data_IF_366021796643
#
_entry.id   IF_366021796643
#
_cell.length_a   1.000
_cell.length_b   1.000
_cell.length_c   1.000
_cell.angle_alpha   90.00
_cell.angle_beta   90.00
_cell.angle_gamma   90.00
#
_symmetry.space_group_name_H-M   'P 1'
#
loop_
_entity.id
_entity.type
_entity.pdbx_description
1 polymer ?
#
# COMPACT_ATOMS: atom_id res chain seq x y z
N UNK A 1 -0.23 -15.89 -21.65
CA UNK A 1 -0.94 -14.50 -21.12
C UNK A 1 -0.92 -15.76 -19.40
N UNK A 2 -1.16 -15.02 -18.38
CA UNK A 2 -1.07 -15.28 -17.18
C UNK A 2 -2.21 -16.55 -16.86
N UNK A 3 -2.50 -17.54 -15.84
CA UNK A 3 -3.39 -17.88 -15.93
C UNK A 3 -4.02 -17.71 -14.42
N UNK A 4 -5.31 -17.87 -14.53
CA UNK A 4 -5.76 -17.74 -13.45
C UNK A 4 -7.00 -18.82 -13.17
N UNK A 5 -6.65 -19.07 -11.24
CA UNK A 5 -7.34 -20.37 -10.75
C UNK A 5 -8.11 -19.89 -9.33
N UNK A 6 -9.23 -20.62 -9.11
CA UNK A 6 -9.60 -19.94 -7.68
C UNK A 6 -9.92 -21.35 -6.65
N UNK A 7 -9.68 -21.14 -5.33
CA UNK A 7 -9.85 -21.80 -4.22
C UNK A 7 -10.27 -21.40 -3.05
N UNK A 8 -11.26 -22.02 -2.47
CA UNK A 8 -11.78 -21.49 -1.15
C UNK A 8 -10.51 -21.02 0.08
N UNK A 9 -10.58 -19.82 0.73
CA UNK A 9 -9.62 -19.19 1.33
C UNK A 9 -10.09 -19.31 2.77
N UNK A 10 -10.88 -18.76 3.45
CA UNK A 10 -11.99 -19.04 4.52
C UNK A 10 -13.37 -18.56 4.58
N UNK A 11 -13.63 -18.27 5.77
CA UNK A 11 -14.89 -17.48 5.87
C UNK A 11 -15.12 -16.65 7.20
N UNK A 12 -15.78 -15.61 6.87
CA UNK A 12 -15.38 -14.03 7.61
C UNK A 12 -16.37 -14.69 9.10
N UNK A 13 -15.84 -13.87 9.96
CA UNK A 13 -16.99 -13.99 11.05
C UNK A 13 -18.30 -13.47 11.84
N UNK A 14 -18.37 -13.37 10.32
CA UNK A 14 -20.10 -12.77 9.55
C UNK A 14 -20.56 -13.87 8.49
N UNK A 15 -20.13 -14.88 8.23
CA UNK A 15 -20.30 -16.23 7.81
C UNK A 15 -20.03 -15.97 6.61
N UNK A 16 -19.48 -14.83 5.27
CA UNK A 16 -19.43 -14.66 4.73
C UNK A 16 -18.06 -15.77 3.75
N UNK A 17 -18.20 -16.03 2.75
CA UNK A 17 -17.39 -17.11 2.25
C UNK A 17 -15.96 -16.07 1.63
N UNK A 18 -14.79 -16.07 1.46
CA UNK A 18 -13.74 -15.85 0.83
C UNK A 18 -12.78 -16.77 -0.04
N UNK A 19 -12.78 -16.12 -1.15
CA UNK A 19 -11.93 -16.81 -2.13
C UNK A 19 -10.04 -16.31 -2.55
N UNK A 20 -9.71 -17.05 -2.64
CA UNK A 20 -8.22 -16.83 -2.53
C UNK A 20 -8.34 -16.67 -4.67
N UNK A 21 -7.80 -16.44 -5.57
CA UNK A 21 -7.54 -16.27 -6.74
C UNK A 21 -6.19 -15.93 -6.79
N UNK A 22 -5.65 -16.88 -7.61
CA UNK A 22 -4.07 -17.09 -8.02
C UNK A 22 -4.08 -16.86 -9.48
N UNK A 23 -3.02 -15.76 -9.52
CA UNK A 23 -2.70 -15.54 -10.99
C UNK A 23 -1.23 -15.86 -11.35
N UNK A 24 -0.51 -16.89 -11.99
CA UNK A 24 0.47 -17.44 -12.53
C UNK A 24 1.35 -16.91 -14.20
N UNK A 25 2.41 -16.59 -14.32
CA UNK A 25 2.65 -16.38 -15.66
C UNK A 25 3.75 -17.18 -16.15
N UNK A 26 3.97 -17.57 -17.40
CA UNK A 26 5.01 -18.33 -18.02
C UNK A 26 6.38 -17.85 -17.47
N UNK A 27 6.72 -16.26 -16.55
CA UNK A 27 8.03 -16.15 -16.21
C UNK A 27 8.14 -16.64 -14.39
N UNK A 28 7.15 -17.64 -14.22
CA UNK A 28 6.88 -17.98 -12.70
C UNK A 28 6.38 -17.16 -11.86
N UNK A 29 6.48 -15.88 -12.29
CA UNK A 29 6.36 -14.75 -11.28
C UNK A 29 4.31 -15.71 -10.55
N UNK A 30 3.81 -15.46 -9.93
CA UNK A 30 2.67 -16.02 -9.08
C UNK A 30 2.20 -14.73 -8.05
N UNK A 31 0.64 -14.12 -7.94
CA UNK A 31 0.51 -13.37 -6.97
C UNK A 31 -1.17 -14.28 -6.82
N UNK A 32 -0.88 -14.22 -5.36
CA UNK A 32 -2.40 -14.41 -4.35
C UNK A 32 -2.80 -13.04 -4.05
N UNK A 33 -4.59 -13.46 -4.49
CA UNK A 33 -5.40 -11.79 -4.12
C UNK A 33 -6.51 -12.76 -3.85
N UNK A 34 -7.27 -12.15 -2.22
CA UNK A 34 -8.31 -12.72 -1.45
C UNK A 34 -9.52 -11.55 -2.20
N UNK A 35 -10.54 -12.50 -2.86
CA UNK A 35 -11.69 -10.86 -2.22
C UNK A 35 -12.30 -10.24 -1.63
N UNK A 36 -11.76 -10.69 -0.29
CA UNK A 36 -11.98 -9.70 0.91
C UNK A 36 -10.62 -8.59 0.92
N UNK A 37 -10.88 -7.38 1.44
CA UNK A 37 -10.10 -6.30 1.24
C UNK A 37 -9.50 -6.18 0.04
N UNK A 38 -9.41 -6.90 -1.72
CA UNK A 38 -8.63 -7.31 -2.26
C UNK A 38 -7.38 -7.02 -1.87
N UNK A 39 -7.29 -8.06 -0.70
CA UNK A 39 -5.67 -8.54 -0.26
C UNK A 39 -4.96 -9.19 -1.14
N UNK A 40 -3.34 -8.42 -1.56
CA UNK A 40 -2.64 -9.05 -1.86
C UNK A 40 -1.77 -10.47 -1.07
N UNK A 41 -2.09 -11.59 -1.05
CA UNK A 41 -1.47 -12.63 -0.05
C UNK A 41 -0.61 -12.93 -0.30
N UNK A 42 -0.11 -13.28 -1.05
CA UNK A 42 1.24 -14.03 -1.68
C UNK A 42 1.73 -13.16 -2.89
N UNK A 43 3.23 -12.57 -3.37
CA UNK A 43 3.71 -12.90 -4.42
C UNK A 43 4.94 -13.46 -4.30
N UNK A 44 5.20 -14.55 -5.10
CA UNK A 44 5.87 -15.29 -5.27
C UNK A 44 6.87 -15.26 -6.44
N UNK A 45 8.07 -14.61 -6.22
CA UNK A 45 9.09 -14.13 -7.35
C UNK A 45 9.64 -15.36 -7.62
N UNK A 46 10.40 -16.20 -8.61
CA UNK A 46 11.16 -17.05 -9.01
C UNK A 46 12.96 -16.31 -8.67
N UNK A 47 13.51 -17.33 -7.80
CA UNK A 47 14.75 -16.79 -7.75
C UNK A 47 15.88 -17.55 -7.45
N UNK A 48 17.44 -17.49 -7.49
CA UNK A 48 18.29 -18.59 -8.02
C UNK A 48 17.65 -19.51 -7.12
N UNK A 49 17.76 -19.58 -5.63
CA UNK A 49 17.99 -20.47 -4.84
C UNK A 49 16.04 -21.59 -4.45
N UNK A 50 15.17 -20.95 -5.54
CA UNK A 50 13.94 -21.47 -5.45
C UNK A 50 13.00 -19.71 -5.01
N UNK A 51 11.65 -20.37 -5.75
CA UNK A 51 10.53 -19.27 -5.44
C UNK A 51 10.71 -18.61 -4.04
N UNK A 52 10.91 -16.89 -4.30
CA UNK A 52 10.29 -16.39 -2.59
C UNK A 52 9.16 -15.76 -2.61
N UNK A 53 8.46 -15.85 -1.60
CA UNK A 53 7.00 -14.73 -1.42
C UNK A 53 7.77 -13.42 -0.56
N UNK A 54 7.83 -12.66 -0.89
CA UNK A 54 8.48 -11.33 -0.95
C UNK A 54 7.16 -10.14 -0.43
N UNK A 55 5.71 -10.76 -0.07
CA UNK A 55 5.43 -10.04 1.18
C UNK A 55 4.57 -10.55 1.83
N UNK A 56 4.54 -9.91 3.22
CA UNK A 56 3.98 -10.55 4.24
C UNK A 56 2.32 -10.42 4.10
N UNK A 57 1.75 -11.21 5.24
CA UNK A 57 0.70 -11.62 5.26
C UNK A 57 0.01 -12.61 6.32
N UNK A 58 -1.41 -13.05 6.06
CA UNK A 58 -1.81 -13.64 7.42
C UNK A 58 -1.85 -15.15 6.55
N UNK A 59 -1.86 -16.48 7.40
CA UNK A 59 -2.45 -17.52 6.91
C UNK A 59 -3.97 -17.88 6.94
N UNK A 60 -4.64 -17.15 7.88
CA UNK A 60 -6.39 -17.79 8.28
C UNK A 60 -6.97 -16.00 7.97
N UNK A 61 -8.39 -16.30 7.31
CA UNK A 61 -9.17 -15.29 7.50
C UNK A 61 -9.15 -14.34 9.06
N UNK A 62 -9.18 -15.29 9.91
CA UNK A 62 -9.52 -14.74 11.39
C UNK A 62 -8.15 -14.17 11.64
N UNK A 63 -6.85 -14.54 11.41
CA UNK A 63 -5.73 -13.23 11.56
C UNK A 63 -5.91 -11.76 10.52
N UNK A 64 -6.06 -11.88 9.66
CA UNK A 64 -6.55 -10.88 8.63
C UNK A 64 -7.67 -9.68 9.55
N UNK A 65 -9.01 -10.86 9.87
CA UNK A 65 -9.92 -9.37 10.71
C UNK A 65 -9.21 -8.97 12.17
N UNK A 66 -8.61 -10.08 12.86
CA UNK A 66 -8.07 -9.72 13.71
C UNK A 66 -6.45 -8.39 13.63
N UNK A 67 -6.42 -8.40 13.00
CA UNK A 67 -5.31 -7.36 12.25
C UNK A 67 -6.01 -5.82 11.94
N UNK A 68 -7.10 -6.38 11.34
CA UNK A 68 -8.01 -4.97 10.76
C UNK A 68 -8.83 -4.14 12.00
N UNK A 69 -8.78 -5.43 13.40
CA UNK A 69 -9.65 -4.53 14.48
C UNK A 69 -8.43 -3.94 15.25
N UNK A 70 -7.34 -4.33 15.48
CA UNK A 70 -6.52 -4.17 16.75
C UNK A 70 -6.01 -2.50 16.44
N UNK A 71 -5.66 -2.27 17.24
CA UNK A 71 -4.99 -0.90 17.70
C UNK A 71 -3.86 -0.20 16.61
N UNK A 72 -3.09 -1.91 16.79
CA UNK A 72 -2.00 -1.42 15.82
C UNK A 72 -1.96 -2.24 14.46
N UNK A 73 -3.05 -2.18 13.87
CA UNK A 73 -3.35 -2.68 12.67
C UNK A 73 -2.89 -2.49 11.21
N UNK A 74 -1.98 -3.56 10.83
CA UNK A 74 -1.37 -3.08 9.38
C UNK A 74 -1.37 -3.41 8.21
N UNK A 75 -2.92 -2.96 7.99
CA UNK A 75 -4.01 -3.63 6.86
C UNK A 75 -3.31 -3.99 5.83
N UNK A 76 -2.20 -4.94 6.26
CA UNK A 76 -1.50 -6.31 5.61
C UNK A 76 -1.89 -6.48 4.28
N UNK A 77 -1.80 -5.74 3.30
CA UNK A 77 -1.35 -6.27 1.84
C UNK A 77 -3.28 -5.87 1.00
N UNK A 78 -3.71 -5.31 1.80
CA UNK A 78 -5.56 -4.63 1.65
C UNK A 78 -4.99 -3.70 0.58
N UNK A 79 -6.06 -3.61 -0.19
CA UNK A 79 -6.33 -2.39 -0.43
C UNK A 79 -7.75 -1.34 0.57
N UNK A 80 -6.77 0.14 0.18
CA UNK A 80 -7.30 0.95 1.27
C UNK A 80 -7.54 2.08 1.01
N UNK A 81 -8.55 2.65 1.55
CA UNK A 81 -9.88 3.63 1.40
C UNK A 81 -11.03 3.82 1.92
N UNK A 82 -11.84 5.15 2.30
CA UNK A 82 -12.20 5.63 1.29
C UNK A 82 -10.81 6.74 0.66
N UNK A 83 -10.54 6.81 2.53
CA UNK A 83 -9.06 8.03 1.89
C UNK A 83 -7.46 6.87 2.57
N UNK A 84 -6.83 6.95 1.49
CA UNK A 84 -5.10 6.35 3.01
C UNK A 84 -4.66 6.92 3.18
N UNK A 85 -3.93 6.45 4.30
CA UNK A 85 -3.57 7.24 5.12
C UNK A 85 -4.46 7.96 6.10
N UNK A 86 -3.98 9.45 7.22
CA UNK A 86 -4.60 9.84 8.13
C UNK A 86 -5.42 10.99 7.53
N UNK A 87 -6.65 11.24 7.98
CA UNK A 87 -7.25 12.78 8.33
C UNK A 87 -7.25 13.22 9.52
N UNK A 88 -6.63 14.61 9.40
CA UNK A 88 -6.24 14.91 11.05
C UNK A 88 -7.42 15.52 11.42
N UNK A 89 -7.65 15.17 12.98
CA UNK A 89 -8.93 15.53 13.76
C UNK A 89 -9.87 14.65 13.49
N UNK A 90 -9.95 13.53 12.28
CA UNK A 90 -11.09 12.94 11.82
C UNK A 90 -11.74 13.70 11.40
N UNK A 91 -11.66 14.90 10.89
CA UNK A 91 -12.93 16.03 9.82
C UNK A 91 -12.22 16.59 8.60
N UNK A 92 -12.96 16.73 7.96
CA UNK A 92 -12.84 17.22 6.41
C UNK A 92 -14.00 18.16 6.19
N UNK A 93 -13.87 18.76 5.16
CA UNK A 93 -15.06 19.52 4.46
C UNK A 93 -14.76 19.92 2.94
N UNK A 94 -16.00 19.43 2.48
CA UNK A 94 -16.31 19.41 0.79
C UNK A 94 -17.75 20.20 0.79
N UNK A 95 -18.00 20.47 -0.63
CA UNK A 95 -19.23 21.40 -0.93
C UNK A 95 -19.83 22.47 -0.02
N UNK A 96 -19.37 22.99 1.12
CA UNK A 96 -19.50 24.08 1.69
C UNK A 96 -19.99 23.03 3.36
N UNK A 97 -20.08 21.86 2.92
CA UNK A 97 -20.20 21.13 4.49
C UNK A 97 -19.38 20.08 5.13
N UNK A 98 -19.11 20.78 6.17
CA UNK A 98 -18.13 19.90 7.08
C UNK A 98 -18.90 18.51 7.76
N UNK A 99 -17.75 17.47 7.62
CA UNK A 99 -18.12 16.17 8.11
C UNK A 99 -17.09 15.55 9.09
N UNK A 100 -17.43 14.44 10.42
CA UNK A 100 -16.93 13.95 10.93
C UNK A 100 -17.02 12.78 10.65
N UNK A 101 -15.30 12.00 11.15
CA UNK A 101 -15.56 10.73 10.68
C UNK A 101 -14.84 10.07 12.29
N UNK A 102 -15.11 9.02 12.23
CA UNK A 102 -14.57 7.98 13.03
C UNK A 102 -13.14 8.32 13.88
N UNK A 103 -12.61 8.70 14.77
CA UNK A 103 -11.45 8.51 15.38
C UNK A 103 -10.76 7.04 15.71
N UNK A 104 -10.45 6.88 15.17
CA UNK A 104 -9.77 5.20 14.97
C UNK A 104 -8.08 5.30 15.55
N UNK A 105 -7.48 6.59 15.25
CA UNK A 105 -6.29 6.51 15.20
C UNK A 105 -5.66 7.78 15.99
N UNK A 106 -5.64 7.55 17.53
CA UNK A 106 -5.95 8.72 18.26
C UNK A 106 -7.03 9.54 17.73
N UNK A 107 -6.83 11.13 17.77
CA UNK A 107 -7.78 11.95 17.47
C UNK A 107 -8.15 11.93 16.27
N UNK A 108 -7.31 11.23 15.13
CA UNK A 108 -7.40 11.31 13.16
C UNK A 108 -8.26 9.72 13.11
N UNK A 109 -8.67 10.04 12.15
CA UNK A 109 -9.17 8.95 10.93
C UNK A 109 -8.32 8.29 10.15
N UNK A 110 -7.92 7.14 10.42
CA UNK A 110 -6.81 6.31 9.91
C UNK A 110 -7.62 5.16 8.72
N UNK A 111 -7.45 5.39 6.87
CA UNK A 111 -7.72 3.97 6.01
C UNK A 111 -8.83 3.75 5.60
N UNK A 112 -9.95 4.04 6.51
CA UNK A 112 -11.39 3.61 6.30
C UNK A 112 -11.75 2.00 6.58
N UNK A 113 -12.50 2.02 5.14
CA UNK A 113 -13.09 0.50 5.68
C UNK A 113 -13.53 -0.33 3.85
N UNK A 114 -12.22 0.25 3.54
CA UNK A 114 -12.34 -0.72 2.57
C UNK A 114 -11.37 -2.56 2.29
N UNK A 115 -10.63 -1.98 3.20
CA UNK A 115 -10.01 -3.10 3.79
C UNK A 115 -10.98 -4.39 4.26
N UNK A 116 -12.28 -4.34 4.87
CA UNK A 116 -12.85 -4.94 5.16
C UNK A 116 -14.15 -5.47 4.33
N UNK A 117 -13.55 -4.94 3.17
CA UNK A 117 -15.22 -4.98 2.22
C UNK A 117 -14.88 -6.56 1.79
N UNK A 118 -16.27 -7.00 1.04
CA UNK A 118 -16.25 -8.33 0.21
C UNK A 118 -16.31 -7.81 -1.22
N UNK A 119 -15.46 -8.26 -2.05
CA UNK A 119 -15.60 -7.29 -3.39
C UNK A 119 -16.36 -8.65 -4.12
N UNK A 120 -16.99 -8.31 -5.20
CA UNK A 120 -17.63 -9.30 -6.74
C UNK A 120 -15.90 -9.27 -7.28
N UNK A 121 -15.82 -10.96 -7.67
CA UNK A 121 -14.86 -10.82 -8.80
C UNK A 121 -15.04 -11.52 -10.14
N UNK A 122 -15.03 -10.72 -11.23
CA UNK A 122 -14.66 -11.51 -12.71
C UNK A 122 -13.12 -11.22 -12.86
N UNK A 123 -12.82 -12.90 -13.45
CA UNK A 123 -11.31 -12.76 -13.93
C UNK A 123 -11.93 -13.29 -15.40
N UNK A 124 -10.60 -12.58 -16.31
CA UNK A 124 -10.50 -12.72 -17.61
C UNK A 124 -9.17 -12.48 -17.91
N UNK A 125 -9.08 -13.36 -19.05
CA UNK A 125 -7.74 -13.96 -19.65
C UNK A 125 -6.52 -13.69 -18.64
N UNK A 126 -5.10 -12.62 -18.17
CA UNK A 126 -4.71 -11.78 -16.87
C UNK A 126 -4.83 -11.54 -16.00
N UNK A 127 -6.22 -11.01 -16.11
CA UNK A 127 -7.15 -9.95 -14.90
C UNK A 127 -8.23 -10.80 -14.43
N UNK A 128 -7.61 -9.74 -12.76
CA UNK A 128 -8.92 -9.82 -11.84
C UNK A 128 -9.79 -8.27 -11.75
N UNK A 129 -11.46 -8.38 -12.03
CA UNK A 129 -11.96 -7.29 -11.79
C UNK A 129 -12.93 -7.43 -10.32
N UNK A 130 -12.26 -6.38 -9.84
CA UNK A 130 -12.82 -6.54 -7.98
C UNK A 130 -13.68 -5.54 -8.33
N UNK A 131 -15.30 -5.78 -8.26
CA UNK A 131 -16.35 -4.29 -7.79
C UNK A 131 -16.37 -4.30 -6.29
N UNK A 132 -17.23 -3.43 -5.81
CA UNK A 132 -17.88 -2.81 -4.70
C UNK A 132 -18.55 -1.52 -4.56
N UNK A 133 -19.30 -1.38 -4.16
CA UNK A 133 -19.85 -0.34 -3.60
C UNK A 133 -19.76 0.25 -2.21
N UNK A 134 -19.79 1.79 -1.67
CA UNK A 134 -19.78 2.13 -0.36
C UNK A 134 -20.96 3.49 -0.52
N UNK A 135 -21.61 2.81 0.57
CA UNK A 135 -23.11 3.88 0.79
C UNK A 135 -22.72 4.93 0.76
N UNK A 136 -23.53 5.94 0.61
CA UNK A 136 -23.31 7.58 1.51
C UNK A 136 -23.58 7.04 3.07
N UNK A 137 -22.73 8.07 3.29
CA UNK A 137 -22.40 7.83 5.00
C UNK A 137 -22.04 6.46 5.46
N UNK A 138 -21.19 5.96 4.89
CA UNK A 138 -19.97 4.95 5.39
C UNK A 138 -18.92 5.53 5.60
N UNK A 139 -18.80 5.16 6.69
CA UNK A 139 -17.64 5.93 7.85
C UNK A 139 -17.30 7.18 8.03
N UNK A 140 -18.93 7.79 7.80
CA UNK A 140 -19.13 9.25 7.63
C UNK A 140 -18.86 10.06 6.52
N UNK A 141 -18.60 9.60 5.14
CA UNK A 141 -17.79 10.19 4.17
C UNK A 141 -18.99 10.38 2.98
N UNK A 142 -19.53 11.17 2.87
CA UNK A 142 -20.69 11.79 1.36
C UNK A 142 -20.40 10.62 0.47
N UNK A 143 -21.80 10.55 -0.05
CA UNK A 143 -21.76 10.46 -1.67
C UNK A 143 -21.76 8.91 -1.73
N UNK A 144 -22.41 8.08 -2.18
CA UNK A 144 -22.38 6.48 -2.73
C UNK A 144 -21.51 6.51 -4.10
N UNK A 145 -20.42 5.34 -3.30
CA UNK A 145 -19.33 5.63 -3.98
C UNK A 145 -19.52 4.08 -4.95
N UNK A 146 -18.83 3.99 -6.39
CA UNK A 146 -18.64 2.81 -6.88
C UNK A 146 -17.49 2.99 -7.49
N UNK A 147 -16.33 1.56 -6.59
CA UNK A 147 -15.54 1.48 -6.99
C UNK A 147 -14.99 0.17 -8.02
N UNK A 148 -13.73 0.05 -8.35
CA UNK A 148 -13.46 -1.30 -9.46
C UNK A 148 -12.26 -1.13 -9.07
N UNK A 149 -11.83 -2.28 -8.83
CA UNK A 149 -9.70 -2.63 -8.36
C UNK A 149 -9.72 -3.87 -10.03
N UNK A 150 -8.38 -3.78 -10.28
CA UNK A 150 -8.45 -4.03 -11.43
C UNK A 150 -6.76 -4.78 -11.24
N UNK A 151 -6.41 -5.98 -10.96
CA UNK A 151 -5.10 -6.67 -10.74
C UNK A 151 -4.60 -7.28 -11.88
N UNK A 152 -3.97 -6.78 -12.93
CA UNK A 152 -3.41 -7.67 -14.05
C UNK A 152 -1.94 -8.13 -13.75
N UNK A 153 -1.67 -9.54 -14.02
CA UNK A 153 -0.71 -9.98 -14.19
C UNK A 153 0.57 -10.32 -15.99
N UNK A 154 1.37 -9.62 -16.02
CA UNK A 154 1.58 -9.81 -17.13
C UNK A 154 2.71 -10.45 -17.91
N UNK A 155 3.25 -10.91 -19.29
CA UNK A 155 4.21 -11.87 -18.94
C UNK A 155 5.81 -11.42 -18.22
N UNK A 156 5.61 -10.49 -18.77
CA UNK A 156 7.64 -9.34 -18.20
C UNK A 156 7.23 -9.42 -17.08
N UNK A 157 6.66 -10.15 -15.57
CA UNK A 157 6.78 -10.26 -14.28
C UNK A 157 6.30 -8.64 -13.90
N UNK A 158 5.62 -8.13 -14.42
CA UNK A 158 4.67 -6.95 -14.17
C UNK A 158 3.60 -6.92 -13.42
N UNK A 159 3.08 -6.77 -12.42
CA UNK A 159 1.74 -7.21 -11.37
C UNK A 159 1.55 -5.42 -11.97
N UNK A 160 0.36 -5.00 -12.22
CA UNK A 160 -0.41 -3.78 -12.28
C UNK A 160 -2.05 -3.88 -11.38
N UNK A 161 -1.75 -2.70 -10.86
CA UNK A 161 -2.90 -2.54 -9.96
C UNK A 161 -3.50 -1.44 -10.87
N UNK A 162 -4.78 -1.12 -11.28
CA UNK A 162 -5.62 -0.13 -11.76
C UNK A 162 -6.78 0.01 -11.01
N UNK A 163 -7.26 1.39 -10.11
CA UNK A 163 -8.41 1.99 -9.02
C UNK A 163 -8.90 2.65 -10.05
N UNK A 164 -10.74 2.80 -10.37
CA UNK A 164 -10.91 3.34 -10.75
C UNK A 164 -12.63 3.66 -9.50
N UNK A 165 -12.50 5.02 -9.21
CA UNK A 165 -13.78 5.57 -8.59
C UNK A 165 -14.63 6.74 -9.27
N UNK A 166 -16.09 6.60 -8.83
CA UNK A 166 -17.20 7.25 -9.17
C UNK A 166 -17.96 7.60 -8.10
N UNK A 167 -18.55 8.83 -7.59
CA UNK A 167 -19.64 9.26 -6.62
C UNK A 167 -20.71 10.07 -7.44
N UNK A 168 -21.59 9.62 -6.82
CA UNK A 168 -23.26 10.80 -7.11
C UNK A 168 -23.02 11.85 -5.81
N UNK A 169 -22.30 12.13 -5.33
CA UNK A 169 -22.13 13.37 -4.33
C UNK A 169 -20.35 13.78 -4.29
N UNK A 170 -20.19 15.16 -4.03
CA UNK A 170 -18.89 15.40 -3.64
C UNK A 170 -18.46 14.66 -2.94
N UNK A 171 -17.05 14.03 -2.71
CA UNK A 171 -16.47 13.50 -1.41
C UNK A 171 -14.92 13.68 -1.48
N UNK A 172 -14.13 13.06 -0.66
CA UNK A 172 -12.65 13.17 -0.98
C UNK A 172 -12.47 11.55 -1.07
N UNK A 173 -11.14 11.16 -1.77
CA UNK A 173 -10.69 10.27 -2.62
C UNK A 173 -8.91 9.59 -2.20
N UNK A 174 -8.85 9.14 -1.44
CA UNK A 174 -7.05 8.54 -1.72
C UNK A 174 -7.24 7.26 -1.75
N UNK A 175 -6.36 6.55 -2.60
CA UNK A 175 -6.51 4.81 -2.46
C UNK A 175 -5.04 4.55 -2.35
N UNK A 176 -4.54 3.51 -1.87
CA UNK A 176 -3.23 2.70 -1.52
C UNK A 176 -3.73 1.29 -1.85
N UNK A 177 -2.69 0.23 -1.79
CA UNK A 177 -2.31 -1.41 -1.75
C UNK A 177 -1.64 -0.79 -0.27
N UNK A 178 -1.80 -1.92 0.53
CA UNK A 178 -1.14 -1.58 1.94
C UNK A 178 -0.27 -3.11 2.08
N UNK A 179 0.53 -3.63 0.64
CA UNK A 179 1.65 -4.25 1.03
C UNK A 179 2.63 -4.08 1.56
N UNK A 180 3.24 -5.06 2.41
CA UNK A 180 4.31 -4.75 3.28
C UNK A 180 5.40 -5.64 2.32
N UNK A 181 6.95 -5.24 2.14
CA UNK A 181 7.39 -6.22 1.31
C UNK A 181 8.72 -6.83 1.96
N UNK A 182 9.00 -7.94 1.78
CA UNK A 182 10.13 -8.48 1.90
C UNK A 182 10.84 -8.97 1.60
N UNK A 183 12.10 -8.81 0.56
CA UNK A 183 12.45 -9.36 -1.06
C UNK A 183 13.74 -10.58 -0.29
N UNK A 184 13.99 -10.41 1.37
CA UNK A 184 14.58 -11.75 1.47
C UNK A 184 13.17 -13.10 1.66
N UNK A 185 11.95 -12.40 1.78
CA UNK A 185 10.96 -13.74 2.39
C UNK A 185 11.12 -14.18 3.52
N UNK A 186 12.11 -13.71 4.26
CA UNK A 186 12.10 -14.04 5.61
C UNK A 186 13.25 -12.94 6.46
N UNK A 187 13.10 -12.66 7.95
CA UNK A 187 14.00 -11.64 8.62
C UNK A 187 13.45 -10.83 8.37
N UNK A 188 14.50 -9.71 8.74
CA UNK A 188 14.10 -8.18 8.68
C UNK A 188 14.51 -7.87 7.18
N UNK A 189 14.70 -6.51 7.37
CA UNK A 189 14.75 -5.68 5.86
C UNK A 189 16.08 -4.54 5.75
N UNK A 190 16.69 -4.60 6.40
CA UNK A 190 17.75 -3.68 7.43
C UNK A 190 19.04 -3.91 5.90
N UNK A 191 18.90 -4.89 6.08
CA UNK A 191 20.20 -5.43 4.69
C UNK A 191 19.61 -5.26 3.12
N UNK A 192 18.44 -4.72 2.68
CA UNK A 192 18.18 -4.62 1.61
C UNK A 192 18.13 -2.95 1.46
N UNK A 193 18.54 -3.23 -0.23
CA UNK A 193 18.93 -1.48 -0.71
C UNK A 193 17.65 -0.97 -1.22
N UNK A 194 17.44 0.01 -1.23
CA UNK A 194 16.38 0.78 -1.22
C UNK A 194 16.68 2.25 -2.00
N UNK A 195 15.97 2.67 -3.32
CA UNK A 195 16.28 4.02 -3.70
C UNK A 195 15.16 4.49 -4.07
N UNK A 196 14.92 5.64 -3.40
CA UNK A 196 13.37 6.37 -3.52
C UNK A 196 13.75 7.86 -4.22
N UNK A 197 13.18 8.03 -5.62
CA UNK A 197 13.36 8.89 -6.64
C UNK A 197 11.96 10.38 -6.06
N UNK A 198 12.87 10.87 -5.48
CA UNK A 198 12.34 11.88 -4.24
C UNK A 198 13.47 12.75 -3.83
N UNK A 199 13.15 14.29 -4.13
CA UNK A 199 14.11 14.99 -3.28
C UNK A 199 13.43 15.64 -2.85
N UNK A 200 12.22 15.07 -2.05
CA UNK A 200 11.66 16.02 -0.48
C UNK A 200 11.05 15.24 0.02
N UNK A 201 10.32 15.50 1.12
CA UNK A 201 9.81 14.88 2.08
C UNK A 201 8.46 15.97 2.81
N UNK A 202 7.63 15.10 2.82
CA UNK A 202 6.59 16.08 3.88
C UNK A 202 7.05 15.56 5.24
N UNK A 203 7.54 16.89 6.17
CA UNK A 203 7.45 17.17 7.48
C UNK A 203 6.18 16.16 8.12
N UNK A 204 6.03 15.11 9.52
CA UNK A 204 5.59 14.85 10.31
C UNK A 204 5.39 15.41 11.39
N UNK A 205 4.98 15.56 12.09
CA UNK A 205 4.22 15.80 14.13
C UNK A 205 4.18 14.17 14.64
N UNK A 206 4.05 14.58 15.43
CA UNK A 206 4.01 13.69 16.77
C UNK A 206 2.52 12.65 16.66
N UNK A 207 1.70 13.31 15.47
CA UNK A 207 0.72 12.43 15.42
C UNK A 207 0.83 11.58 14.02
N UNK A 208 2.36 11.48 13.45
CA UNK A 208 2.41 11.07 11.87
C UNK A 208 1.67 11.83 10.59
N UNK A 209 1.05 13.14 11.35
CA UNK A 209 0.08 13.76 10.38
C UNK A 209 1.60 14.93 9.67
N UNK A 210 1.23 15.28 8.47
CA UNK A 210 2.20 16.33 7.76
C UNK A 210 1.99 17.74 8.74
N UNK A 211 2.99 18.28 8.61
CA UNK A 211 2.94 19.32 9.22
C UNK A 211 2.49 20.81 8.45
N UNK A 212 2.57 20.34 6.98
CA UNK A 212 2.66 21.38 5.72
C UNK A 212 3.59 21.71 5.16
N UNK A 213 4.92 21.55 5.38
CA UNK A 213 5.98 21.52 5.55
C UNK A 213 6.53 20.67 4.27
N UNK A 214 7.31 20.91 3.46
CA UNK A 214 7.54 20.03 2.43
C UNK A 214 9.34 20.26 1.93
N UNK A 215 10.15 19.57 2.78
CA UNK A 215 11.62 19.36 3.62
C UNK A 215 12.30 18.70 2.21
N UNK A 216 13.70 19.16 1.99
CA UNK A 216 14.55 17.92 1.08
C UNK A 216 14.76 16.84 1.55
N UNK A 217 15.03 15.87 1.30
CA UNK A 217 15.95 14.83 2.00
C UNK A 217 17.67 14.81 2.15
N UNK A 218 18.12 15.66 1.34
CA UNK A 218 19.62 16.23 1.07
C UNK A 218 20.03 16.34 2.78
N UNK A 219 21.42 15.64 2.83
CA UNK A 219 22.25 15.77 3.77
C UNK A 219 20.93 15.65 5.05
N UNK A 220 20.31 14.45 4.84
CA UNK A 220 19.65 13.85 5.98
C UNK A 220 19.17 12.16 6.12
N UNK A 221 19.01 11.61 6.91
CA UNK A 221 18.65 9.99 7.23
C UNK A 221 17.45 9.96 5.81
N UNK A 222 16.71 10.70 5.76
CA UNK A 222 15.64 10.98 4.64
C UNK A 222 16.46 10.67 2.84
N UNK A 223 17.44 10.43 3.18
CA UNK A 223 17.78 10.65 1.25
C UNK A 223 18.31 9.39 0.79
N UNK A 224 17.25 8.84 0.22
CA UNK A 224 17.42 7.48 -0.52
C UNK A 224 17.94 8.12 -2.16
N UNK A 225 18.04 8.97 -2.53
CA UNK A 225 18.25 9.29 -4.13
C UNK A 225 18.82 8.48 -4.92
N UNK A 226 20.59 7.82 -3.96
CA UNK A 226 21.33 7.10 -4.36
C UNK A 226 21.27 5.82 -4.05
N UNK A 227 20.37 5.41 -3.26
CA UNK A 227 19.88 4.03 -2.73
C UNK A 227 21.09 3.82 -1.71
N UNK A 228 20.79 3.58 -0.75
CA UNK A 228 20.94 2.59 0.21
C UNK A 228 20.48 1.95 0.99
N UNK A 229 21.17 0.93 2.04
CA UNK A 229 20.43 0.46 2.66
C UNK A 229 19.66 0.64 3.86
N UNK A 230 18.77 0.10 4.00
CA UNK A 230 17.22 0.77 4.77
C UNK A 230 18.19 0.63 5.78
N UNK A 231 18.25 0.01 6.90
CA UNK A 231 19.18 0.03 7.89
C UNK A 231 20.15 1.02 8.10
N UNK A 232 20.84 1.58 7.52
CA UNK A 232 21.86 2.57 7.24
C UNK A 232 21.89 3.54 8.41
N UNK A 233 20.81 4.64 8.53
CA UNK A 233 20.57 5.59 9.21
C UNK A 233 19.30 5.39 9.75
N UNK A 234 19.06 4.45 10.73
CA UNK A 234 17.55 4.16 10.97
C UNK A 234 17.62 4.55 12.53
N UNK A 235 19.03 4.42 13.26
CA UNK A 235 18.92 4.89 14.54
C UNK A 235 20.16 6.17 14.90
N UNK A 236 19.73 7.09 13.83
CA UNK A 236 20.83 8.09 14.19
C UNK A 236 20.54 9.36 14.96
N UNK A 237 19.63 8.88 15.83
CA UNK A 237 18.46 10.10 16.55
C UNK A 237 17.87 11.03 15.60
N UNK A 238 17.65 10.84 14.29
CA UNK A 238 17.10 12.36 13.69
C UNK A 238 16.10 12.30 13.47
N UNK A 239 15.44 13.18 14.46
CA UNK A 239 13.85 13.45 14.80
C UNK A 239 12.84 13.09 14.34
N UNK A 240 12.49 12.76 13.00
CA UNK A 240 11.58 12.31 11.88
C UNK A 240 11.72 11.30 12.55
N UNK A 241 13.02 10.51 12.16
CA UNK A 241 12.90 8.84 12.37
C UNK A 241 12.47 8.48 13.81
N UNK A 242 13.05 8.87 15.02
CA UNK A 242 12.55 9.22 16.19
C UNK A 242 11.35 9.25 16.56
N UNK A 243 10.28 9.88 15.76
CA UNK A 243 8.83 10.81 16.28
C UNK A 243 8.26 9.43 15.83
N UNK A 244 8.72 8.57 15.14
CA UNK A 244 7.75 7.50 14.11
C UNK A 244 8.27 6.21 14.97
N UNK A 245 8.97 6.39 15.93
CA UNK A 245 8.95 4.82 17.53
C UNK A 245 10.45 4.36 16.63
N UNK A 246 10.94 4.81 15.97
CA UNK A 246 12.85 4.36 14.87
C UNK A 246 12.44 4.06 13.64
N UNK A 247 12.24 4.47 12.50
CA UNK A 247 11.77 4.14 11.40
C UNK A 247 11.80 5.51 10.18
N UNK A 248 10.97 4.76 8.96
CA UNK A 248 10.72 5.78 8.18
C UNK A 248 9.06 5.57 8.18
N UNK A 249 8.37 6.38 8.18
CA UNK A 249 6.93 6.54 8.15
C UNK A 249 6.65 7.94 7.77
N UNK A 250 6.62 8.29 6.26
CA UNK A 250 6.90 9.82 5.62
C UNK A 250 6.41 9.70 4.38
N UNK A 251 5.80 10.84 3.85
CA UNK A 251 5.77 10.86 2.37
C UNK A 251 6.44 11.51 1.75
N UNK A 252 7.03 10.24 0.97
CA UNK A 252 8.47 10.66 -0.07
C UNK A 252 7.32 12.06 -1.24
N UNK A 253 8.06 13.19 -1.43
CA UNK A 253 7.42 14.03 -2.60
C UNK A 253 8.27 13.16 -3.86
N UNK A 254 7.57 12.57 -4.67
CA UNK A 254 8.07 12.20 -6.01
C UNK A 254 8.19 12.78 -7.07
N UNK A 255 9.45 12.53 -7.88
CA UNK A 255 9.74 13.89 -8.75
C UNK A 255 9.59 12.87 -9.83
N UNK A 256 8.87 13.76 -10.78
CA UNK A 256 7.61 13.14 -11.82
C UNK A 256 8.75 13.93 -12.85
N UNK A 257 8.96 12.74 -13.69
CA UNK A 257 9.55 13.37 -14.99
C UNK A 257 8.03 13.90 -16.56
N UNK A 258 8.47 15.32 -16.58
CA UNK A 258 7.57 15.69 -17.22
C UNK A 258 6.72 14.74 -18.66
N UNK A 259 5.49 14.94 -18.46
CA UNK A 259 4.72 14.25 -18.97
C UNK A 259 4.56 13.00 -19.17
N UNK A 260 4.85 12.22 -18.45
CA UNK A 260 4.84 11.18 -18.11
C UNK A 260 3.59 10.60 -17.34
N UNK A 261 2.56 9.77 -17.85
CA UNK A 261 1.42 9.21 -16.82
C UNK A 261 2.00 8.25 -15.53
N UNK A 262 3.45 7.51 -15.91
CA UNK A 262 3.58 6.69 -14.67
C UNK A 262 5.10 7.24 -14.63
N UNK A 263 5.61 7.38 -13.30
CA UNK A 263 7.48 7.54 -12.88
C UNK A 263 7.94 6.27 -12.37
N UNK A 264 8.70 6.16 -12.03
CA UNK A 264 9.97 5.19 -11.46
C UNK A 264 9.35 5.88 -10.06
N UNK A 265 9.36 5.28 -9.05
CA UNK A 265 9.28 6.06 -7.88
C UNK A 265 10.54 5.67 -6.81
N UNK A 266 10.71 4.15 -6.61
CA UNK A 266 11.48 3.44 -5.83
C UNK A 266 11.55 2.23 -6.57
N UNK A 267 13.01 1.69 -6.11
CA UNK A 267 13.92 0.38 -6.71
C UNK A 267 14.16 -0.25 -4.94
N UNK A 268 13.93 -1.40 -4.90
CA UNK A 268 14.37 -2.33 -4.00
C UNK A 268 15.15 -3.27 -4.44
N UNK A 269 16.04 -3.77 -3.67
CA UNK A 269 16.83 -4.81 -4.05
C UNK A 269 17.32 -5.85 -3.08
N UNK A 270 17.80 -7.18 -2.88
CA UNK A 270 17.85 -7.92 -2.15
C UNK A 270 19.02 -8.71 -2.74
N UNK A 271 20.38 -8.63 -2.04
CA UNK A 271 21.80 -9.08 -2.57
C UNK A 271 21.37 -10.58 -2.30
N UNK A 272 20.96 -11.06 -1.18
CA UNK A 272 20.55 -12.37 -0.86
C UNK A 272 20.08 -13.39 -1.44
N UNK A 273 18.40 -12.89 -2.51
CA UNK A 273 17.75 -13.58 -3.21
C UNK A 273 18.12 -12.95 -4.35
N UNK A 274 19.09 -11.93 -4.86
CA UNK A 274 18.93 -11.60 -6.25
C UNK A 274 17.97 -10.64 -6.87
N UNK A 275 16.74 -11.00 -5.92
CA UNK A 275 15.75 -10.37 -6.23
C UNK A 275 15.24 -8.50 -6.38
N UNK A 276 15.07 -8.31 -7.54
CA UNK A 276 15.08 -6.46 -7.56
C UNK A 276 13.16 -6.02 -7.65
N UNK A 277 12.83 -5.63 -7.36
CA UNK A 277 11.61 -4.74 -7.22
C UNK A 277 11.58 -3.34 -7.85
N UNK A 278 10.75 -3.08 -9.02
CA UNK A 278 10.56 -1.40 -9.48
C UNK A 278 9.22 -0.90 -8.88
N UNK A 279 8.65 0.18 -8.42
CA UNK A 279 7.82 0.76 -7.86
C UNK A 279 7.29 2.04 -8.41
N UNK A 280 6.48 2.49 -7.62
CA UNK A 280 5.77 3.48 -7.95
C UNK A 280 4.95 4.27 -6.79
N UNK A 281 5.35 4.61 -5.97
CA UNK A 281 5.56 5.19 -4.42
C UNK A 281 5.46 4.27 -2.86
N UNK A 282 5.56 4.88 -1.84
CA UNK A 282 5.44 4.27 -0.50
C UNK A 282 5.78 4.28 1.28
N UNK A 283 5.78 3.84 2.13
CA UNK A 283 5.76 3.60 3.77
C UNK A 283 6.70 2.45 4.13
N UNK A 284 6.54 2.25 5.63
CA UNK A 284 7.19 1.12 6.17
C UNK A 284 6.60 0.50 7.64
N UNK A 285 6.49 -0.80 7.93
CA UNK A 285 6.33 -1.74 8.69
C UNK A 285 6.51 -1.15 10.57
N UNK A 286 5.48 -1.09 11.54
CA UNK A 286 5.45 -1.64 13.00
C UNK A 286 5.76 -2.96 13.42
N UNK A 287 5.83 -2.99 14.30
CA UNK A 287 5.37 -4.57 14.70
C UNK A 287 4.17 -4.78 15.31
N UNK A 288 3.80 -6.07 14.60
CA UNK A 288 1.67 -5.95 14.41
C UNK A 288 2.20 -7.67 15.42
N UNK A 289 1.02 -7.54 16.51
CA UNK A 289 0.79 -8.75 17.50
C UNK A 289 -0.18 -9.49 16.82
N UNK A 290 -0.59 -9.92 15.56
CA UNK A 290 -1.39 -10.43 14.82
C UNK A 290 0.06 -11.41 14.15
N UNK A 291 -0.12 -12.60 14.36
CA UNK A 291 0.76 -13.97 13.59
C UNK A 291 0.52 -13.66 12.04
N UNK A 292 2.11 -13.54 11.50
CA UNK A 292 1.77 -13.75 10.07
C UNK A 292 1.86 -15.02 9.61
N UNK A 293 2.44 -15.48 8.33
CA UNK A 293 2.23 -16.62 7.62
C UNK A 293 3.33 -17.40 8.32
N UNK A 294 3.27 -18.94 8.43
CA UNK A 294 3.66 -20.00 9.19
C UNK A 294 3.37 -19.82 10.39
N UNK A 295 2.66 -18.56 10.64
CA UNK A 295 2.49 -18.68 12.49
C UNK A 295 3.89 -18.05 13.08
N UNK A 296 4.92 -17.18 12.00
CA UNK A 296 5.24 -16.35 12.46
C UNK A 296 5.55 -14.80 13.12
N UNK A 297 6.01 -14.93 13.80
CA UNK A 297 4.99 -13.22 14.14
C UNK A 297 5.95 -12.17 13.18
N UNK A 298 5.23 -11.23 13.06
CA UNK A 298 5.59 -10.04 12.25
C UNK A 298 6.40 -9.23 12.94
N UNK A 299 7.78 -9.15 13.00
CA UNK A 299 8.65 -8.49 14.14
C UNK A 299 8.67 -7.32 13.43
N UNK A 300 9.03 -5.98 13.88
CA UNK A 300 9.88 -5.26 13.61
C UNK A 300 10.95 -5.04 12.64
N UNK A 301 10.94 -4.06 11.44
CA UNK A 301 11.66 -4.17 10.57
C UNK A 301 11.55 -5.38 9.62
N UNK A 302 10.28 -6.52 9.61
CA UNK A 302 10.13 -7.27 8.89
C UNK A 302 9.93 -7.46 7.56
N UNK A 303 9.06 -6.04 7.56
CA UNK A 303 8.86 -5.73 5.75
C UNK A 303 8.60 -3.88 5.98
N UNK A 304 9.01 -3.59 4.46
CA UNK A 304 8.26 -2.51 3.83
C UNK A 304 7.58 -1.94 3.37
N UNK A 305 6.37 -1.11 3.28
CA UNK A 305 5.25 -0.97 2.65
C UNK A 305 5.53 0.13 1.70
N UNK A 306 5.26 0.15 0.23
CA UNK A 306 5.50 1.31 -0.47
C UNK A 306 3.91 2.03 -1.09
N UNK A 307 3.30 2.70 -1.23
CA UNK A 307 2.31 2.74 -0.76
C UNK A 307 1.88 4.11 -2.22
N UNK A 308 1.32 3.90 -3.17
CA UNK A 308 1.14 4.65 -3.93
C UNK A 308 -0.20 5.72 -3.68
N UNK A 309 -0.33 6.99 -3.03
CA UNK A 309 -1.36 7.97 -3.00
C UNK A 309 -0.89 9.05 -2.79
N UNK A 310 -1.69 9.90 -2.35
CA UNK A 310 -1.48 11.86 -2.22
C UNK A 310 -1.51 11.97 -1.08
N UNK A 311 -1.14 13.33 -0.72
CA UNK A 311 -0.12 13.45 0.48
C UNK A 311 -1.41 13.06 1.70
N UNK A 312 -1.06 12.86 3.06
CA UNK A 312 -1.55 12.29 4.04
C UNK A 312 -2.61 13.66 4.23
N UNK A 313 -3.74 13.83 5.12
CA UNK A 313 -4.29 15.23 5.73
C UNK A 313 -4.29 16.29 4.53
N UNK A 314 -4.52 15.87 3.58
CA UNK A 314 -4.40 16.84 2.51
C UNK A 314 -6.06 17.69 2.64
N UNK A 315 -7.22 17.53 3.28
CA UNK A 315 -8.04 18.18 3.43
C UNK A 315 -7.49 19.24 3.93
N UNK A 316 -6.96 19.20 5.29
CA UNK A 316 -6.71 20.00 6.12
C UNK A 316 -5.46 21.21 5.56
N UNK A 317 -4.75 20.82 4.78
CA UNK A 317 -3.54 21.29 3.64
C UNK A 317 -4.33 22.23 2.49
N UNK A 318 -4.68 22.52 1.82
CA UNK A 318 -5.36 23.62 1.05
C UNK A 318 -3.68 23.97 0.32
N UNK A 319 -2.91 23.70 0.67
CA UNK A 319 -1.75 23.94 -0.13
C UNK A 319 -1.43 22.61 -0.98
N UNK A 320 -1.88 21.30 -0.57
CA UNK A 320 -1.42 20.50 -1.05
C UNK A 320 -2.30 20.19 -1.96
N UNK A 321 -2.11 19.33 -3.11
CA UNK A 321 -2.99 18.61 -4.34
C UNK A 321 -4.48 18.18 -3.60
N UNK A 322 -5.65 18.55 -4.65
CA UNK A 322 -6.92 18.35 -4.02
C UNK A 322 -6.95 16.82 -3.75
N UNK A 323 -7.80 16.19 -3.03
CA UNK A 323 -8.06 15.29 -3.30
C UNK A 323 -9.50 14.80 -3.31
N UNK A 324 -10.24 16.29 -3.30
CA UNK A 324 -12.06 16.05 -3.62
C UNK A 324 -12.10 15.36 -5.40
N UNK A 325 -13.16 14.47 -4.93
CA UNK A 325 -13.95 13.70 -6.52
C UNK A 325 -15.28 14.05 -6.09
N UNK A 326 -15.35 15.23 -7.71
CA UNK A 326 -16.66 15.93 -7.95
C UNK A 326 -17.51 14.72 -8.25
N UNK A 327 -18.87 15.41 -7.57
CA UNK A 327 -20.07 14.34 -8.02
C UNK A 327 -20.03 14.33 -9.58
N UNK A 328 -19.87 12.71 -10.00
CA UNK A 328 -20.05 12.79 -11.72
C UNK A 328 -18.72 12.46 -12.04
N UNK A 329 -17.95 12.63 -11.41
CA UNK A 329 -16.45 12.83 -12.07
C UNK A 329 -16.12 10.92 -11.77
N UNK A 330 -14.70 10.74 -12.19
CA UNK A 330 -13.92 9.36 -11.83
C UNK A 330 -12.83 9.78 -11.77
N UNK A 331 -12.42 9.20 -10.42
CA UNK A 331 -11.34 8.82 -9.90
C UNK A 331 -10.41 7.62 -10.94
N UNK A 332 -9.00 8.33 -11.28
CA UNK A 332 -8.35 6.91 -11.56
C UNK A 332 -6.96 6.65 -11.18
N UNK A 333 -6.36 5.80 -10.84
CA UNK A 333 -4.93 5.52 -10.35
C UNK A 333 -4.16 4.45 -10.98
N UNK A 334 -2.65 4.49 -10.65
CA UNK A 334 -2.43 2.77 -11.54
C UNK A 334 -0.78 2.96 -10.38
N UNK A 335 -1.03 1.65 -10.11
CA UNK A 335 0.14 1.06 -9.17
C UNK A 335 1.19 -0.04 -10.32
N UNK A 336 2.49 -0.36 -10.70
CA UNK A 336 2.82 -0.95 -10.78
C UNK A 336 4.12 -1.66 -10.39
N UNK A 337 4.29 -3.05 -10.25
CA UNK A 337 4.96 -3.42 -9.28
C UNK A 337 5.80 -4.32 -10.72
N UNK A 338 7.07 -4.54 -10.63
CA UNK A 338 7.88 -4.96 -11.78
C UNK A 338 9.29 -5.54 -10.84
N UNK A 339 9.03 -6.63 -11.42
CA UNK A 339 9.96 -8.00 -10.57
C UNK A 339 11.37 -8.52 -11.55
N UNK A 340 12.45 -8.49 -10.78
CA UNK A 340 13.58 -8.86 -11.83
C UNK A 340 14.17 -9.46 -10.84
N UNK A 341 15.56 -10.75 -11.37
CA UNK A 341 16.06 -12.01 -10.96
C UNK A 341 17.24 -11.98 -12.12
N UNK A 342 18.74 -12.08 -11.12
CA UNK A 342 19.43 -12.00 -11.97
C UNK A 342 20.15 -11.23 -12.84
N UNK A 343 20.88 -11.12 -13.80
CA UNK A 343 21.36 -10.25 -14.68
C UNK A 343 20.70 -9.14 -14.90
N UNK A 344 19.17 -9.22 -15.35
CA UNK A 344 18.21 -8.06 -15.59
C UNK A 344 17.96 -6.81 -14.89
N UNK A 345 19.11 -6.99 -13.92
CA UNK A 345 19.32 -6.05 -12.73
C UNK A 345 20.19 -5.35 -13.32
N UNK A 346 19.52 -4.14 -13.99
CA UNK A 346 20.65 -2.99 -14.27
C UNK A 346 20.92 -2.46 -13.14
N UNK A 347 22.41 -1.68 -13.05
CA UNK A 347 22.65 -1.23 -12.25
C UNK A 347 22.05 -0.15 -11.45
N UNK A 348 21.62 -0.28 -9.89
CA UNK A 348 20.79 1.01 -9.31
C UNK A 348 21.75 2.35 -9.54
#
# INVERSE_FOLDING_TARGET
MAQIRSKPFGVTRQGANVTEYILSNPGGLTVSVLDYGCIIKNIIVPAKNGPVDVVLGHDTMADYEDDFTSSGSTCCGAFVGRYANRIENAVFSVGGKTYQLEANNGPNHLHGCFSRKLYQVKAFGDTLLMEAESPDGEDGFPGNLKLAVRYTLTEDNTFRMDYRVSSDADTIVNLTNHSYFNLNGEGDVLGQKLRIYASNYLEGNNQTCPTGAILPVADTPMDFTEGKLIGRDIDTGFAQTTMVGGGYDHCFVIDRARGSSQSICAWATSEKTGISMKLYTGNFLQECPTPGKGGVPMQKYGGFALETQHYPCSPSHPEFPTTVLRAGKVFRATTTLRFFTGKQCGKL
#
